data_IF_161914728279
#
_entry.id   IF_161914728279
#
_cell.length_a   1.000
_cell.length_b   1.000
_cell.length_c   1.000
_cell.angle_alpha   90.00
_cell.angle_beta   90.00
_cell.angle_gamma   90.00
#
_symmetry.space_group_name_H-M   'P 1'
#
loop_
_entity.id
_entity.type
_entity.pdbx_description
1 polymer ?
#
# COMPACT_ATOMS: atom_id res chain seq x y z
N UNK A 1 39.26 -76.65 -26.92
CA UNK A 1 38.67 -75.75 -25.96
C UNK A 1 37.47 -76.62 -25.58
N UNK A 2 37.26 -76.72 -24.98
CA UNK A 2 36.21 -77.77 -23.77
C UNK A 2 34.62 -76.96 -24.09
N UNK A 3 33.16 -77.88 -24.12
CA UNK A 3 31.92 -77.10 -24.26
C UNK A 3 31.90 -76.22 -23.02
N UNK A 4 32.24 -76.70 -21.64
CA UNK A 4 32.33 -76.21 -20.90
C UNK A 4 33.06 -74.13 -20.63
N UNK A 5 33.86 -74.16 -21.52
CA UNK A 5 34.70 -73.11 -21.82
C UNK A 5 33.87 -72.07 -22.37
N UNK A 6 32.57 -72.39 -23.39
CA UNK A 6 31.86 -72.00 -24.35
C UNK A 6 30.66 -71.46 -23.46
N UNK A 7 29.94 -72.47 -22.68
CA UNK A 7 28.98 -71.84 -21.94
C UNK A 7 29.12 -70.63 -20.85
N UNK A 8 30.56 -71.34 -19.98
CA UNK A 8 30.97 -69.69 -19.43
C UNK A 8 31.41 -68.62 -20.07
N UNK A 9 31.81 -68.71 -21.34
CA UNK A 9 31.67 -67.50 -21.73
C UNK A 9 29.95 -66.51 -22.60
N UNK A 10 29.35 -67.50 -22.31
CA UNK A 10 27.90 -67.27 -22.79
C UNK A 10 27.57 -66.43 -22.03
N UNK A 11 27.62 -67.20 -20.71
CA UNK A 11 26.92 -66.77 -19.66
C UNK A 11 27.95 -65.58 -18.95
N UNK A 12 28.89 -65.34 -18.98
CA UNK A 12 29.53 -63.91 -18.87
C UNK A 12 29.07 -63.01 -19.74
N UNK A 13 28.79 -62.89 -20.98
CA UNK A 13 28.22 -61.76 -21.86
C UNK A 13 27.05 -61.54 -21.03
N UNK A 14 26.25 -62.60 -21.34
CA UNK A 14 24.54 -62.56 -20.78
C UNK A 14 24.50 -61.69 -19.17
N UNK A 15 25.30 -61.76 -18.56
CA UNK A 15 25.93 -60.74 -17.57
C UNK A 15 26.03 -59.00 -17.35
N UNK A 16 26.88 -59.39 -18.88
CA UNK A 16 27.40 -58.14 -19.39
C UNK A 16 26.39 -57.25 -19.89
N UNK A 17 25.55 -58.03 -20.60
CA UNK A 17 24.25 -57.08 -20.81
C UNK A 17 23.05 -56.56 -20.74
N UNK A 18 23.04 -57.67 -18.71
CA UNK A 18 22.00 -57.34 -17.67
C UNK A 18 22.58 -56.20 -16.95
N UNK A 19 24.07 -56.00 -16.88
CA UNK A 19 24.19 -55.29 -16.40
C UNK A 19 24.11 -53.66 -17.15
N UNK A 20 24.73 -53.78 -18.22
CA UNK A 20 24.75 -52.18 -19.37
C UNK A 20 23.21 -52.11 -19.26
N UNK A 21 22.01 -52.90 -19.19
CA UNK A 21 20.82 -52.26 -19.43
C UNK A 21 20.19 -51.76 -17.91
N UNK A 22 20.74 -52.82 -16.96
CA UNK A 22 20.35 -52.03 -15.44
C UNK A 22 21.02 -50.76 -15.52
N UNK A 23 22.32 -50.34 -15.53
CA UNK A 23 22.68 -49.17 -15.52
C UNK A 23 22.12 -47.99 -16.49
N UNK A 24 21.61 -48.44 -17.83
CA UNK A 24 21.22 -47.27 -18.67
C UNK A 24 19.78 -47.07 -18.05
N UNK A 25 18.90 -48.05 -17.67
CA UNK A 25 17.62 -47.78 -16.92
C UNK A 25 18.06 -47.17 -15.79
N UNK A 26 18.68 -47.03 -14.74
CA UNK A 26 18.48 -46.30 -13.77
C UNK A 26 19.21 -45.65 -13.87
N UNK A 27 20.21 -45.08 -14.90
CA UNK A 27 20.56 -43.72 -14.96
C UNK A 27 19.21 -42.95 -15.48
N UNK A 28 18.64 -43.32 -16.70
CA UNK A 28 17.08 -42.87 -16.76
C UNK A 28 16.05 -42.38 -15.90
N UNK A 29 16.13 -43.39 -15.18
CA UNK A 29 15.08 -43.56 -13.86
C UNK A 29 15.71 -42.11 -12.56
N UNK A 30 16.97 -42.04 -12.66
CA UNK A 30 17.72 -40.62 -11.84
C UNK A 30 17.32 -39.53 -12.72
N UNK A 31 17.98 -39.55 -13.90
CA UNK A 31 16.89 -38.38 -14.68
C UNK A 31 15.68 -37.79 -14.27
N UNK A 32 14.99 -38.73 -14.18
CA UNK A 32 13.70 -38.38 -14.30
C UNK A 32 13.18 -37.98 -13.04
N UNK A 33 13.45 -38.28 -11.80
CA UNK A 33 13.56 -38.35 -10.72
C UNK A 33 14.08 -36.82 -10.51
N UNK A 34 15.38 -36.66 -11.04
CA UNK A 34 15.92 -35.72 -10.84
C UNK A 34 14.97 -34.48 -11.46
N UNK A 35 14.53 -34.49 -12.08
CA UNK A 35 13.92 -33.54 -13.00
C UNK A 35 12.21 -33.02 -12.38
N UNK A 36 11.86 -34.57 -11.89
CA UNK A 36 10.45 -34.22 -11.12
C UNK A 36 10.49 -33.59 -9.68
N UNK A 37 12.23 -33.33 -8.90
CA UNK A 37 11.90 -32.86 -7.71
C UNK A 37 12.43 -31.64 -8.39
N UNK A 38 13.28 -31.34 -9.48
CA UNK A 38 13.64 -29.37 -9.74
C UNK A 38 12.15 -29.20 -10.19
N UNK A 39 10.91 -29.65 -10.84
CA UNK A 39 9.60 -29.27 -11.02
C UNK A 39 8.95 -28.76 -10.02
N UNK A 40 9.08 -30.01 -9.25
CA UNK A 40 8.33 -30.07 -7.43
C UNK A 40 8.66 -28.59 -7.04
N UNK A 41 10.11 -28.15 -6.67
CA UNK A 41 10.94 -27.38 -6.07
C UNK A 41 10.48 -25.46 -6.70
N UNK A 42 10.42 -25.93 -7.86
CA UNK A 42 9.44 -24.63 -8.87
C UNK A 42 8.38 -24.29 -8.76
N UNK A 43 7.95 -25.54 -8.93
CA UNK A 43 6.22 -24.94 -8.23
C UNK A 43 5.87 -24.47 -7.10
N UNK A 44 6.88 -25.21 -5.90
CA UNK A 44 6.27 -24.56 -4.35
C UNK A 44 6.80 -23.19 -4.35
N UNK A 45 8.31 -23.34 -4.92
CA UNK A 45 8.66 -21.89 -4.75
C UNK A 45 7.89 -20.67 -5.55
N UNK A 46 7.12 -20.96 -6.71
CA UNK A 46 5.76 -19.88 -7.94
C UNK A 46 5.02 -19.51 -6.75
N UNK A 47 4.48 -21.31 -5.60
CA UNK A 47 3.21 -21.12 -4.67
C UNK A 47 3.26 -20.21 -3.74
N UNK A 48 4.70 -19.87 -3.10
CA UNK A 48 5.06 -19.18 -2.11
C UNK A 48 5.67 -17.95 -2.29
N UNK A 49 5.91 -17.79 -3.73
CA UNK A 49 5.61 -16.21 -4.50
C UNK A 49 4.57 -15.52 -5.06
N UNK A 50 3.46 -16.70 -5.07
CA UNK A 50 2.14 -15.80 -5.66
C UNK A 50 1.60 -15.53 -4.40
N UNK A 51 1.35 -16.43 -3.33
CA UNK A 51 1.20 -16.32 -2.19
C UNK A 51 1.46 -15.23 -1.12
N UNK A 52 2.65 -15.10 -1.38
CA UNK A 52 3.51 -13.05 -1.02
C UNK A 52 2.84 -12.80 -1.57
N UNK A 53 3.12 -12.24 -2.94
CA UNK A 53 2.45 -11.24 -4.10
C UNK A 53 0.94 -10.83 -3.52
N UNK A 54 -0.01 -11.93 -3.27
CA UNK A 54 -1.67 -12.16 -3.17
C UNK A 54 -1.71 -11.25 -1.50
N UNK A 55 -0.75 -12.01 -0.24
CA UNK A 55 -0.90 -11.35 1.13
C UNK A 55 -0.66 -9.64 0.42
N UNK A 56 0.76 -9.52 -0.35
CA UNK A 56 0.60 -7.71 0.16
C UNK A 56 0.02 -7.07 -0.60
N UNK A 57 -0.85 -7.10 -1.95
CA UNK A 57 -1.50 -6.74 -2.87
C UNK A 57 -3.23 -6.73 -1.52
N UNK A 58 -3.31 -7.75 -0.99
CA UNK A 58 -4.25 -7.57 -0.25
C UNK A 58 -4.10 -6.90 0.90
N UNK A 59 -2.92 -6.29 1.80
CA UNK A 59 -2.54 -5.18 2.45
C UNK A 59 -2.57 -3.99 2.02
N UNK A 60 -2.03 -3.73 0.84
CA UNK A 60 -2.00 -2.71 -0.10
C UNK A 60 -3.63 -2.08 -0.32
N UNK A 61 -4.73 -3.24 -0.86
CA UNK A 61 -6.21 -2.87 -1.14
C UNK A 61 -6.77 -2.34 0.34
N UNK A 62 -6.42 -3.33 1.70
CA UNK A 62 -6.96 -2.74 2.89
C UNK A 62 -6.31 -1.01 3.31
N UNK A 63 -4.99 -1.19 2.69
CA UNK A 63 -4.43 0.28 3.26
C UNK A 63 -4.84 1.43 2.21
N UNK A 64 -5.45 1.27 0.83
CA UNK A 64 -5.97 2.45 -0.15
C UNK A 64 -7.23 2.36 0.53
N UNK A 65 -8.33 1.43 0.78
CA UNK A 65 -9.92 1.50 1.14
C UNK A 65 -9.66 2.37 2.15
N UNK A 66 -8.68 2.34 3.83
CA UNK A 66 -8.58 3.31 4.72
C UNK A 66 -8.63 4.34 4.93
N UNK A 67 -7.56 4.48 4.12
CA UNK A 67 -7.01 6.04 3.63
C UNK A 67 -7.81 7.00 2.47
N UNK A 68 -8.82 6.09 1.42
CA UNK A 68 -10.02 6.59 0.75
C UNK A 68 -10.86 6.81 1.44
N UNK A 69 -11.43 6.18 2.44
CA UNK A 69 -12.58 6.46 3.24
C UNK A 69 -12.42 7.49 4.14
N UNK A 70 -11.30 7.48 4.71
CA UNK A 70 -11.19 9.07 5.55
C UNK A 70 -10.82 10.04 4.90
N UNK A 71 -10.36 10.32 3.73
CA UNK A 71 -9.93 10.85 2.65
C UNK A 71 -11.91 11.73 2.53
N UNK A 72 -12.77 10.89 1.79
CA UNK A 72 -13.93 11.04 1.81
C UNK A 72 -14.62 11.56 2.66
N UNK A 73 -14.52 10.72 3.79
CA UNK A 73 -15.46 11.55 4.91
C UNK A 73 -15.24 12.98 5.19
N UNK A 74 -14.20 13.27 5.14
CA UNK A 74 -13.61 14.45 5.55
C UNK A 74 -13.72 15.55 4.35
N UNK A 75 -14.13 15.02 3.08
CA UNK A 75 -14.18 15.77 2.01
C UNK A 75 -15.71 16.12 1.98
N UNK A 76 -16.53 15.21 2.73
CA UNK A 76 -17.98 15.81 2.84
C UNK A 76 -18.63 15.93 3.80
N UNK A 77 -17.48 16.53 5.09
CA UNK A 77 -17.10 17.15 6.27
C UNK A 77 -17.47 18.40 5.56
N UNK A 78 -16.21 18.90 4.76
CA UNK A 78 -16.14 20.06 4.10
C UNK A 78 -16.71 20.86 3.41
N UNK A 79 -17.44 19.86 2.48
CA UNK A 79 -18.70 20.30 1.48
C UNK A 79 -19.92 20.49 2.60
N UNK A 80 -19.90 19.50 3.24
CA UNK A 80 -21.24 20.47 4.38
C UNK A 80 -21.08 21.48 5.30
N UNK A 81 -19.89 21.83 5.67
CA UNK A 81 -19.60 23.17 5.98
C UNK A 81 -19.69 24.35 4.91
N UNK A 82 -19.39 24.16 3.49
CA UNK A 82 -19.44 25.36 2.51
C UNK A 82 -20.75 25.08 2.12
N UNK A 83 -21.46 24.16 1.94
CA UNK A 83 -23.02 24.42 2.32
C UNK A 83 -23.65 25.48 3.34
N UNK A 84 -23.67 25.05 4.40
CA UNK A 84 -23.89 25.75 5.65
C UNK A 84 -23.29 27.30 5.34
N UNK A 85 -22.15 27.35 5.24
CA UNK A 85 -21.45 28.99 5.37
C UNK A 85 -22.51 29.51 4.05
N UNK A 86 -22.77 29.15 2.56
CA UNK A 86 -23.27 29.88 1.71
C UNK A 86 -25.41 29.64 2.18
N UNK A 87 -25.34 29.07 2.32
CA UNK A 87 -26.83 29.12 2.66
C UNK A 87 -27.61 29.88 4.36
N UNK A 88 -25.96 30.17 4.95
CA UNK A 88 -26.38 31.19 5.96
C UNK A 88 -26.50 30.47 7.37
N UNK A 89 -27.03 29.19 7.50
CA UNK A 89 -27.40 28.36 8.35
C UNK A 89 -25.83 28.48 9.78
N UNK A 90 -24.70 28.43 8.88
CA UNK A 90 -24.10 28.76 9.72
C UNK A 90 -23.04 30.14 9.30
N UNK A 91 -22.28 30.68 10.44
CA UNK A 91 -21.36 32.00 10.61
C UNK A 91 -19.84 31.63 10.79
N UNK A 92 -19.06 32.39 10.09
CA UNK A 92 -17.84 31.87 10.57
C UNK A 92 -17.08 33.29 11.08
N UNK A 93 -16.60 33.15 11.98
CA UNK A 93 -15.81 34.41 12.70
C UNK A 93 -14.63 34.21 12.74
N UNK A 94 -13.77 35.53 13.32
CA UNK A 94 -12.25 35.58 13.62
C UNK A 94 -12.16 36.27 14.52
N UNK A 95 -11.26 36.27 15.88
CA UNK A 95 -10.77 36.90 16.57
C UNK A 95 -10.16 38.20 15.75
N UNK A 96 -10.21 39.74 15.63
CA UNK A 96 -9.93 40.69 15.06
C UNK A 96 -9.67 41.82 16.04
N UNK A 97 -8.57 42.51 15.91
CA UNK A 97 -8.31 44.05 16.60
C UNK A 97 -8.61 44.70 15.56
N UNK A 98 -9.72 45.42 15.40
CA UNK A 98 -9.97 46.67 14.92
C UNK A 98 -9.26 48.11 15.50
N UNK A 99 -8.92 48.50 14.47
CA UNK A 99 -7.90 49.94 14.79
C UNK A 99 -9.33 50.88 15.15
N UNK A 100 -9.42 51.35 16.64
CA UNK A 100 -10.25 52.22 16.68
C UNK A 100 -11.12 53.73 15.66
N UNK A 101 -11.84 53.43 15.31
CA UNK A 101 -12.52 54.53 14.25
C UNK A 101 -12.52 55.93 14.74
N UNK A 102 -11.37 56.92 14.12
CA UNK A 102 -11.22 57.94 14.60
C UNK A 102 -12.72 58.91 14.07
N UNK A 103 -13.33 58.76 14.74
CA UNK A 103 -14.56 59.45 13.96
C UNK A 103 -15.26 59.81 15.40
N UNK A 104 -15.39 61.15 15.49
CA UNK A 104 -15.85 61.63 16.96
C UNK A 104 -14.97 61.62 18.27
N UNK A 105 -14.22 63.14 18.19
CA UNK A 105 -13.67 63.62 19.99
C UNK A 105 -13.72 62.56 21.08
N UNK A 106 -12.73 62.09 21.83
CA UNK A 106 -12.44 62.39 23.10
C UNK A 106 -11.03 61.81 23.54
N UNK A 107 -10.24 61.98 23.78
CA UNK A 107 -8.87 61.41 24.61
C UNK A 107 -9.31 60.56 25.14
N UNK A 108 -9.50 59.21 25.50
CA UNK A 108 -9.81 58.68 26.52
C UNK A 108 -8.26 57.10 26.59
N UNK A 109 -8.31 57.20 27.57
CA UNK A 109 -7.13 56.49 28.05
C UNK A 109 -7.00 55.06 27.27
N UNK A 110 -5.83 54.52 27.09
CA UNK A 110 -4.80 53.70 26.29
C UNK A 110 -5.26 52.17 27.43
N UNK A 111 -6.34 52.29 27.08
CA UNK A 111 -6.82 50.06 27.26
C UNK A 111 -6.37 49.29 26.53
N UNK A 112 -5.57 48.43 26.07
CA UNK A 112 -5.54 47.04 25.40
C UNK A 112 -6.75 46.48 25.52
N UNK A 113 -7.90 47.00 24.69
CA UNK A 113 -9.17 46.15 24.48
C UNK A 113 -9.06 45.08 23.60
N UNK A 114 -9.99 43.83 24.23
CA UNK A 114 -9.63 42.91 23.76
C UNK A 114 -10.49 42.56 22.54
N UNK A 115 -10.32 42.17 21.43
CA UNK A 115 -10.16 42.29 20.49
C UNK A 115 -11.90 41.69 19.63
N UNK A 116 -12.49 42.28 19.23
CA UNK A 116 -14.05 41.77 19.01
C UNK A 116 -14.28 40.79 17.60
N UNK A 117 -15.31 40.23 18.10
CA UNK A 117 -15.02 38.76 16.85
C UNK A 117 -15.51 39.82 15.46
N UNK A 118 -15.12 39.37 14.46
CA UNK A 118 -15.89 39.63 13.12
C UNK A 118 -16.08 38.49 12.51
N UNK A 119 -17.39 39.14 11.69
CA UNK A 119 -17.17 38.04 10.58
C UNK A 119 -17.10 37.86 9.35
N UNK A 120 -16.53 36.81 8.87
CA UNK A 120 -15.52 36.56 7.41
C UNK A 120 -16.60 36.75 6.38
N UNK A 121 -16.19 37.59 5.29
CA UNK A 121 -16.96 38.07 4.24
C UNK A 121 -16.81 36.68 3.70
N UNK A 122 -17.93 36.61 2.69
CA UNK A 122 -18.15 35.08 2.11
C UNK A 122 -17.18 34.60 1.16
N UNK A 123 -16.48 35.19 0.37
CA UNK A 123 -15.45 35.12 -0.50
C UNK A 123 -13.81 34.68 0.82
N UNK A 124 -14.07 34.96 1.81
CA UNK A 124 -13.03 34.58 2.81
C UNK A 124 -13.43 33.57 3.23
N UNK A 125 -14.88 33.22 3.86
CA UNK A 125 -15.39 31.88 4.66
C UNK A 125 -14.84 30.79 3.36
N UNK A 126 -14.82 31.20 1.79
CA UNK A 126 -14.89 30.30 0.90
C UNK A 126 -13.51 29.78 0.60
N UNK A 127 -12.44 30.70 1.08
CA UNK A 127 -11.03 30.33 0.53
C UNK A 127 -10.24 29.75 1.57
N UNK A 128 -11.21 29.94 3.23
CA UNK A 128 -10.77 28.96 4.21
C UNK A 128 -11.05 27.82 4.54
N UNK A 129 -12.47 27.55 3.21
CA UNK A 129 -12.52 26.29 3.14
C UNK A 129 -11.38 25.06 2.19
N UNK A 130 -11.40 26.14 1.40
CA UNK A 130 -10.80 25.68 0.37
C UNK A 130 -9.53 25.39 0.83
N UNK A 131 -8.77 25.97 1.45
CA UNK A 131 -7.62 25.63 2.21
C UNK A 131 -7.21 24.60 3.40
N UNK A 132 -8.44 24.64 3.50
CA UNK A 132 -8.76 23.40 5.00
C UNK A 132 -8.90 22.32 3.59
N UNK A 133 -9.27 22.29 2.77
CA UNK A 133 -9.37 21.16 1.89
C UNK A 133 -8.30 20.57 1.28
N UNK A 134 -7.50 21.35 0.91
CA UNK A 134 -6.30 21.18 0.67
C UNK A 134 -5.05 20.46 1.43
N UNK A 135 -5.47 20.97 2.54
CA UNK A 135 -4.80 20.61 3.93
C UNK A 135 -4.96 19.20 4.00
N UNK A 136 -6.28 18.31 4.02
CA UNK A 136 -6.84 17.30 4.68
C UNK A 136 -6.20 15.97 3.09
N UNK A 137 -6.03 16.78 2.23
CA UNK A 137 -5.79 15.94 1.50
C UNK A 137 -4.25 15.40 1.10
N UNK A 138 -3.70 16.54 1.46
CA UNK A 138 -2.29 16.52 1.72
C UNK A 138 -2.23 16.15 2.73
N UNK A 139 -2.37 15.92 3.80
CA UNK A 139 -2.18 15.15 4.76
C UNK A 139 -2.69 13.72 4.57
N UNK A 140 -3.70 13.42 3.91
CA UNK A 140 -3.95 11.90 3.65
C UNK A 140 -3.04 10.82 2.95
N UNK A 141 -2.38 12.23 1.46
CA UNK A 141 -1.37 11.62 0.88
C UNK A 141 -0.54 11.39 1.69
N UNK A 142 0.23 12.31 2.22
CA UNK A 142 1.23 11.91 3.13
C UNK A 142 1.29 10.70 4.00
N UNK A 143 0.24 10.62 5.04
CA UNK A 143 0.51 9.96 5.40
C UNK A 143 -0.08 8.39 5.14
N UNK A 144 -0.70 8.57 3.89
CA UNK A 144 -0.66 6.80 2.83
C UNK A 144 0.90 7.02 2.33
N UNK A 145 1.08 7.35 1.56
CA UNK A 145 2.78 7.72 1.50
C UNK A 145 3.44 7.00 2.48
N UNK A 146 3.69 7.43 3.65
CA UNK A 146 4.72 7.13 4.66
C UNK A 146 4.22 5.73 5.38
N UNK A 147 3.13 5.26 5.50
CA UNK A 147 2.43 4.23 5.59
C UNK A 147 2.88 3.66 4.50
N UNK A 148 2.40 3.85 3.65
CA UNK A 148 3.19 2.44 2.17
C UNK A 148 4.62 2.26 2.55
N UNK A 149 5.72 3.11 2.46
CA UNK A 149 7.06 3.56 2.67
C UNK A 149 7.61 1.96 3.72
N UNK A 150 6.93 2.45 4.82
CA UNK A 150 6.79 1.17 6.07
C UNK A 150 6.67 0.05 6.22
N UNK A 151 5.43 -0.13 5.03
CA UNK A 151 4.61 -1.33 4.65
C UNK A 151 5.46 -2.60 3.40
N UNK A 152 5.91 -1.37 2.44
CA UNK A 152 6.47 -2.35 1.23
C UNK A 152 7.86 -1.89 0.83
N UNK A 153 8.30 -0.98 1.50
CA UNK A 153 10.30 -0.59 0.98
C UNK A 153 10.84 -0.76 2.34
N UNK A 154 10.47 -0.90 3.72
CA UNK A 154 10.76 -0.43 5.09
C UNK A 154 11.12 -2.27 5.93
N UNK A 155 10.18 -3.05 4.98
CA UNK A 155 10.06 -4.71 5.44
C UNK A 155 10.88 -5.01 4.30
#
# INVERSE_FOLDING_TARGET
>A
MSARAYILAALGLVVIVLTWAADHYHSKAEEWRDSAHQFQALSKQQEETITNMNQRQQQLAALDKTHTEALNAAETENYNLRRQLADGTRRMYVHAKCPATRTGGKTGSGGVGDGASVELATDSRQNVLDIRAGIISDRQKLTYLQQYIQTECLK
#
